data_IF_941967217539
#
_entry.id   IF_941967217539
#
_cell.length_a   1.000
_cell.length_b   1.000
_cell.length_c   1.000
_cell.angle_alpha   90.00
_cell.angle_beta   90.00
_cell.angle_gamma   90.00
#
_symmetry.space_group_name_H-M   'P 1'
#
loop_
_entity.id
_entity.type
_entity.pdbx_description
1 polymer ?
#
# COMPACT_ATOMS: atom_id res chain seq x y z
N UNK A 1 1.46 6.04 -8.52
CA UNK A 1 2.46 6.72 -7.71
C UNK A 1 3.03 7.84 -8.13
N UNK A 2 2.65 9.30 -8.29
CA UNK A 2 2.91 10.25 -9.01
C UNK A 2 4.08 10.78 -7.45
N UNK A 3 5.11 10.89 -7.86
CA UNK A 3 6.42 12.22 -7.05
C UNK A 3 6.99 10.82 -6.36
N UNK A 4 7.21 9.79 -6.15
CA UNK A 4 7.80 8.67 -5.32
C UNK A 4 9.17 7.87 -6.25
N UNK A 5 10.02 8.27 -6.29
CA UNK A 5 11.03 7.46 -7.02
C UNK A 5 11.38 6.32 -6.44
N UNK A 6 11.08 5.27 -7.40
CA UNK A 6 10.78 3.80 -7.13
C UNK A 6 12.08 3.18 -7.87
N UNK A 7 12.79 2.35 -7.69
CA UNK A 7 12.96 1.23 -8.74
C UNK A 7 11.59 0.41 -9.82
N UNK A 8 12.03 -0.14 -10.44
CA UNK A 8 10.67 -0.61 -11.43
C UNK A 8 10.33 -1.85 -10.81
N UNK A 9 10.99 -2.64 -9.95
CA UNK A 9 10.57 -3.45 -9.14
C UNK A 9 9.85 -3.41 -8.20
N UNK A 10 10.33 -2.50 -7.46
CA UNK A 10 9.58 -1.91 -6.56
C UNK A 10 8.53 -1.33 -6.90
N UNK A 11 8.28 -0.41 -7.48
CA UNK A 11 7.03 0.14 -8.37
C UNK A 11 5.88 -0.72 -8.63
N UNK A 12 6.78 -1.94 -9.64
CA UNK A 12 5.49 -3.15 -10.33
C UNK A 12 4.88 -3.57 -8.72
N UNK A 13 5.84 -3.80 -7.24
CA UNK A 13 4.89 -4.73 -6.90
C UNK A 13 4.28 -4.00 -6.01
N UNK A 14 4.38 -2.67 -5.26
CA UNK A 14 3.34 -1.30 -4.77
C UNK A 14 1.33 -0.95 -6.06
N UNK A 15 2.19 -1.44 -6.75
CA UNK A 15 0.76 -1.41 -7.90
C UNK A 15 0.21 -2.35 -7.68
N UNK A 16 0.55 -3.38 -7.59
CA UNK A 16 -0.18 -5.01 -6.97
C UNK A 16 -0.80 -5.34 -6.09
N UNK A 17 -0.41 -4.08 -5.10
CA UNK A 17 -0.72 -4.22 -3.56
C UNK A 17 -1.66 -3.46 -3.68
N UNK A 18 -1.76 -2.41 -4.63
CA UNK A 18 -2.66 -0.82 -4.56
C UNK A 18 -3.45 -1.58 -5.31
N UNK A 19 -3.83 -3.03 -6.08
CA UNK A 19 -4.75 -3.25 -6.90
C UNK A 19 -5.65 -4.84 -6.26
N UNK A 20 -4.52 -5.26 -5.22
CA UNK A 20 -5.38 -6.43 -4.15
C UNK A 20 -6.52 -5.10 -3.11
N UNK A 21 -6.28 -3.92 -2.81
CA UNK A 21 -6.99 -3.59 -2.25
C UNK A 21 -7.73 -2.98 -2.91
N UNK A 22 -7.93 -2.37 -3.98
CA UNK A 22 -8.82 -2.25 -4.73
C UNK A 22 -9.82 -2.95 -4.75
N UNK A 23 -9.25 -4.20 -5.35
CA UNK A 23 -10.35 -5.41 -5.95
C UNK A 23 -11.09 -6.03 -4.18
N UNK A 24 -10.42 -5.66 -3.08
CA UNK A 24 -10.86 -6.59 -2.23
C UNK A 24 -12.52 -6.42 -2.53
N UNK A 25 -13.52 -7.45 -1.79
CA UNK A 25 -15.07 -7.46 -2.45
C UNK A 25 -15.38 -7.75 -0.65
N UNK A 26 -14.64 -7.61 0.43
CA UNK A 26 -15.11 -7.42 1.99
C UNK A 26 -14.33 -6.95 2.74
N UNK A 27 -14.36 -6.34 3.89
CA UNK A 27 -13.57 -5.45 5.03
C UNK A 27 -12.56 -6.54 5.58
N UNK A 28 -12.92 -8.18 5.60
CA UNK A 28 -11.63 -8.99 5.79
C UNK A 28 -10.48 -8.67 4.88
N UNK A 29 -10.77 -8.92 3.61
CA UNK A 29 -10.29 -9.19 2.59
C UNK A 29 -9.50 -7.67 2.22
N UNK A 30 -9.80 -6.44 2.58
CA UNK A 30 -9.34 -4.94 2.29
C UNK A 30 -8.51 -5.47 3.47
N UNK A 31 -8.42 -5.41 5.50
CA UNK A 31 -7.93 -5.32 6.02
C UNK A 31 -6.33 -6.21 5.56
N UNK A 32 -6.42 -7.42 5.34
CA UNK A 32 -5.61 -8.21 5.10
C UNK A 32 -4.76 -7.53 4.18
N UNK A 33 -5.19 -7.05 2.70
CA UNK A 33 -4.34 -6.48 1.60
C UNK A 33 -3.94 -5.39 2.07
N UNK A 34 -4.40 -4.72 2.87
CA UNK A 34 -3.49 -3.21 3.41
C UNK A 34 -2.47 -3.66 4.56
N UNK A 35 -2.53 -4.56 5.51
CA UNK A 35 -1.13 -5.31 6.30
C UNK A 35 -0.22 -5.83 5.27
N UNK A 36 -0.21 -6.72 4.30
CA UNK A 36 0.36 -6.69 3.44
C UNK A 36 1.35 -5.96 2.80
N UNK A 37 0.31 -4.75 2.24
CA UNK A 37 0.95 -3.59 1.97
C UNK A 37 1.77 -3.21 2.98
N UNK A 38 1.65 -2.51 4.48
CA UNK A 38 2.42 -2.27 4.97
C UNK A 38 3.65 -3.08 5.51
N UNK A 39 3.55 -4.45 5.70
CA UNK A 39 4.36 -5.21 5.55
C UNK A 39 5.69 -5.01 4.68
N UNK A 40 5.35 -4.80 3.61
CA UNK A 40 5.84 -4.62 2.27
C UNK A 40 7.01 -3.16 2.89
N UNK A 41 6.43 -2.22 2.55
CA UNK A 41 6.94 -1.05 3.29
C UNK A 41 7.83 -1.18 4.51
N UNK A 42 7.38 -2.00 5.48
CA UNK A 42 8.23 -2.28 6.80
C UNK A 42 9.56 -2.99 6.34
N UNK A 43 9.40 -4.04 4.95
CA UNK A 43 10.82 -4.39 4.63
C UNK A 43 12.04 -3.65 3.87
N UNK A 44 10.89 -2.52 3.20
CA UNK A 44 12.15 -1.68 2.70
C UNK A 44 12.38 -0.93 3.59
N UNK A 45 11.95 -0.34 3.96
CA UNK A 45 12.29 0.86 5.50
C UNK A 45 13.51 -0.59 6.52
N UNK A 46 13.61 -1.71 6.38
CA UNK A 46 14.03 -2.36 7.34
C UNK A 46 15.53 -2.25 6.57
N UNK A 47 15.50 -2.61 5.33
CA UNK A 47 16.85 -2.37 4.85
C UNK A 47 17.64 -1.66 4.17
N UNK A 48 16.90 -0.38 4.71
CA UNK A 48 17.01 1.02 4.15
C UNK A 48 17.14 1.05 2.42
N UNK A 49 16.05 0.68 1.49
CA UNK A 49 16.05 0.67 0.20
C UNK A 49 15.49 1.89 -0.31
N UNK A 50 14.84 2.92 0.51
CA UNK A 50 14.95 3.84 0.01
C UNK A 50 14.36 5.23 0.80
N UNK A 51 14.77 6.39 0.48
CA UNK A 51 15.00 7.39 1.68
C UNK A 51 13.60 7.62 2.49
N UNK A 52 13.77 7.83 3.95
CA UNK A 52 12.52 8.28 4.76
C UNK A 52 11.70 8.65 3.91
N UNK A 53 11.72 10.14 3.57
CA UNK A 53 10.29 10.90 2.98
C UNK A 53 9.63 9.61 2.03
N UNK A 54 10.18 9.11 1.19
CA UNK A 54 9.64 8.21 -0.31
C UNK A 54 9.06 6.75 1.12
N UNK A 55 9.41 5.96 1.93
CA UNK A 55 8.82 5.62 2.88
C UNK A 55 7.83 5.97 3.75
N UNK A 56 7.96 6.63 4.25
CA UNK A 56 6.64 7.44 4.50
C UNK A 56 5.44 7.76 3.79
N UNK A 57 5.97 8.43 2.80
CA UNK A 57 4.76 8.39 1.65
C UNK A 57 4.27 7.11 1.29
N UNK A 58 5.09 6.18 0.79
CA UNK A 58 4.20 4.83 0.62
C UNK A 58 3.44 4.42 1.83
N UNK A 59 4.08 4.57 3.18
CA UNK A 59 2.68 4.24 4.12
C UNK A 59 1.41 5.13 4.11
N UNK A 60 1.61 6.27 4.05
CA UNK A 60 0.57 7.44 3.61
C UNK A 60 0.06 6.85 2.11
N UNK A 61 -0.02 6.22 1.11
CA UNK A 61 -0.53 5.88 0.21
C UNK A 61 -1.29 4.58 0.47
N UNK A 62 -0.35 4.06 1.05
CA UNK A 62 -1.24 2.17 0.78
C UNK A 62 -2.22 2.64 2.39
N UNK A 63 -2.47 2.93 3.16
CA UNK A 63 -3.18 3.75 4.41
C UNK A 63 -3.93 4.32 3.90
N UNK A 64 -4.17 5.35 2.87
CA UNK A 64 -5.44 5.82 1.93
C UNK A 64 -5.97 5.09 1.15
N UNK A 65 -5.53 3.92 0.42
CA UNK A 65 -5.97 3.50 -0.22
C UNK A 65 -6.94 2.04 0.67
N UNK A 66 -6.25 1.64 1.52
CA UNK A 66 -7.22 0.80 2.59
C UNK A 66 -8.41 1.36 3.35
N UNK A 67 -7.92 2.68 3.65
CA UNK A 67 -9.02 3.11 4.48
C UNK A 67 -10.32 3.23 3.54
N UNK A 68 -9.84 3.93 2.47
CA UNK A 68 -10.80 4.22 1.20
C UNK A 68 -11.65 2.95 0.53
N UNK A 69 -10.98 1.98 0.44
CA UNK A 69 -11.29 0.58 0.28
C UNK A 69 -12.58 0.16 1.31
N UNK A 70 -11.99 0.59 2.84
CA UNK A 70 -12.85 -0.19 3.86
C UNK A 70 -14.14 0.68 4.14
N UNK A 71 -14.19 2.12 3.50
CA UNK A 71 -15.21 2.74 3.34
C UNK A 71 -16.11 2.53 2.75
N UNK A 72 -15.72 2.59 1.58
CA UNK A 72 -16.88 2.22 0.72
C UNK A 72 -17.26 1.10 1.08
N UNK A 73 -16.85 -0.51 1.31
CA UNK A 73 -17.49 -1.62 1.58
C UNK A 73 -18.49 -1.64 2.97
N UNK A 74 -18.10 -0.49 3.65
CA UNK A 74 -19.02 -0.25 4.79
C UNK A 74 -20.27 0.41 4.57
N UNK A 75 -20.32 1.29 3.58
CA UNK A 75 -21.13 1.91 3.02
C UNK A 75 -22.24 1.38 2.22
N UNK A 76 -21.96 -0.44 1.77
CA UNK A 76 -22.83 -1.40 1.11
C UNK A 76 -23.59 -2.17 2.36
#
# INVERSE_FOLDING_TARGET
MEGVELSPKIEREADKLLAQIAQADSMIVAAKAGARAEGFVLGLESVRALSEATIDRLYVIFDSATEERLRSLAAT
#
